data_IF_741506947996
#
_entry.id   IF_741506947996
#
_cell.length_a   1.000
_cell.length_b   1.000
_cell.length_c   1.000
_cell.angle_alpha   90.00
_cell.angle_beta   90.00
_cell.angle_gamma   90.00
#
_symmetry.space_group_name_H-M   'P 1'
#
loop_
_entity.id
_entity.type
_entity.pdbx_description
1 polymer ?
#
# COMPACT_ATOMS: atom_id res chain seq x y z
N UNK A 1 -5.21 -0.69 14.55
CA UNK A 1 -4.82 -1.76 14.42
C UNK A 1 -4.07 -2.20 13.56
N UNK A 2 -2.90 -3.06 13.96
CA UNK A 2 -1.92 -3.70 12.59
C UNK A 2 -2.00 -5.09 12.14
N UNK A 3 -2.16 -5.09 10.85
CA UNK A 3 -2.56 -6.49 9.95
C UNK A 3 -1.45 -7.16 10.10
N UNK A 4 -1.34 -8.35 10.58
CA UNK A 4 -0.07 -9.61 10.49
C UNK A 4 -0.12 -10.52 9.51
N UNK A 5 -1.50 -11.42 9.29
CA UNK A 5 -1.73 -12.79 9.19
C UNK A 5 -3.20 -12.34 8.84
N UNK A 6 -2.59 -13.25 6.99
CA UNK A 6 -3.83 -13.79 6.37
C UNK A 6 -4.82 -14.67 7.40
N UNK A 7 -6.09 -14.45 6.99
CA UNK A 7 -6.92 -15.43 8.32
C UNK A 7 -7.99 -15.72 7.26
N UNK A 8 -8.02 -15.74 6.31
CA UNK A 8 -8.81 -16.85 5.19
C UNK A 8 -10.18 -15.49 4.64
N UNK A 9 -9.90 -14.12 4.54
CA UNK A 9 -10.86 -12.95 4.35
C UNK A 9 -10.74 -13.28 2.80
N UNK A 10 -11.74 -12.93 2.71
CA UNK A 10 -12.26 -13.31 0.79
C UNK A 10 -12.54 -11.81 0.05
N UNK A 11 -13.04 -11.12 0.96
CA UNK A 11 -13.27 -9.69 0.50
C UNK A 11 -12.58 -8.73 1.03
N UNK A 12 -11.36 -8.15 0.11
CA UNK A 12 -10.40 -7.49 0.64
C UNK A 12 -10.36 -6.16 0.12
N UNK A 13 -10.35 -4.79 0.77
CA UNK A 13 -10.40 -3.30 -0.08
C UNK A 13 -8.64 -3.05 0.48
N UNK A 14 -8.32 -2.31 -0.65
CA UNK A 14 -6.81 -1.61 -0.49
C UNK A 14 -7.25 -0.43 -0.51
N UNK A 15 -7.06 0.93 0.55
CA UNK A 15 -7.14 2.35 0.31
C UNK A 15 -5.77 3.01 0.28
N UNK A 16 -6.45 4.16 -0.61
CA UNK A 16 -4.88 4.84 -0.74
C UNK A 16 -5.06 6.17 0.00
N UNK A 17 -4.33 7.42 0.09
CA UNK A 17 -4.91 8.54 1.00
C UNK A 17 -5.57 9.68 -0.02
N UNK A 18 -5.57 9.75 -1.14
CA UNK A 18 -7.10 9.82 -1.89
C UNK A 18 -8.67 9.48 -1.73
N UNK A 19 -8.61 8.19 -1.63
CA UNK A 19 -9.94 8.00 -1.34
C UNK A 19 -10.02 8.30 0.54
N UNK A 20 -9.14 8.33 0.97
CA UNK A 20 -9.55 8.53 2.79
C UNK A 20 -10.24 9.86 2.43
N UNK A 21 -9.47 10.86 1.82
CA UNK A 21 -9.86 12.24 1.66
C UNK A 21 -11.26 12.42 1.06
N UNK A 22 -11.61 11.73 0.35
CA UNK A 22 -13.21 11.58 -0.20
C UNK A 22 -13.91 10.94 0.10
N UNK A 23 -13.80 10.02 1.10
CA UNK A 23 -15.00 9.75 1.94
C UNK A 23 -14.93 10.36 3.54
N UNK A 24 -13.55 11.10 3.82
CA UNK A 24 -13.71 11.91 4.77
C UNK A 24 -15.10 13.36 4.44
N UNK A 25 -14.79 13.79 2.85
CA UNK A 25 -15.90 14.49 2.49
C UNK A 25 -17.17 13.97 2.32
N UNK A 26 -17.10 12.97 1.76
CA UNK A 26 -18.63 12.42 1.62
C UNK A 26 -19.11 12.06 3.24
N UNK A 27 -18.58 11.99 4.31
CA UNK A 27 -19.28 11.64 5.44
C UNK A 27 -19.35 13.27 5.94
N UNK A 28 -19.02 14.11 5.65
CA UNK A 28 -18.94 15.77 5.89
C UNK A 28 -20.08 15.94 5.16
N UNK A 29 -20.82 15.89 3.91
CA UNK A 29 -21.74 15.68 3.40
C UNK A 29 -23.50 14.94 3.89
N UNK A 30 -22.90 14.54 4.68
CA UNK A 30 -24.26 13.56 5.46
C UNK A 30 -24.13 12.00 4.52
N UNK A 31 -23.79 11.52 4.12
CA UNK A 31 -23.57 10.28 2.91
C UNK A 31 -22.58 9.61 4.27
N UNK A 32 -23.14 8.19 4.71
CA UNK A 32 -21.93 7.30 5.45
C UNK A 32 -21.24 6.27 4.81
N UNK A 33 -20.07 7.02 5.09
CA UNK A 33 -18.64 6.27 4.54
C UNK A 33 -18.89 4.80 5.24
N UNK A 34 -19.42 4.46 6.24
CA UNK A 34 -19.48 3.00 6.40
C UNK A 34 -20.19 2.20 5.55
N UNK A 35 -21.14 2.91 5.53
CA UNK A 35 -22.22 2.36 4.44
C UNK A 35 -21.36 1.80 3.50
N UNK A 36 -20.36 2.51 2.28
CA UNK A 36 -19.30 2.23 1.32
C UNK A 36 -19.08 1.12 1.73
N UNK A 37 -18.12 1.21 2.70
CA UNK A 37 -16.95 0.06 3.30
C UNK A 37 -17.89 -1.24 3.87
N UNK A 38 -19.03 -1.15 3.94
CA UNK A 38 -19.31 -2.48 5.13
C UNK A 38 -19.40 -3.84 4.64
N UNK A 39 -19.03 -4.25 3.01
CA UNK A 39 -19.25 -5.47 2.74
C UNK A 39 -17.47 -6.25 2.60
N UNK A 40 -16.27 -5.34 2.90
CA UNK A 40 -15.40 -5.67 3.42
C UNK A 40 -14.96 -6.57 4.50
N UNK A 41 -14.31 -7.96 4.46
CA UNK A 41 -14.14 -8.09 5.97
C UNK A 41 -12.46 -7.60 6.16
N UNK A 42 -11.83 -7.43 4.94
CA UNK A 42 -10.62 -6.47 5.86
C UNK A 42 -10.51 -5.38 5.11
N UNK A 43 -9.91 -4.15 5.13
CA UNK A 43 -9.29 -3.37 4.53
C UNK A 43 -8.13 -2.63 5.20
N UNK A 44 -7.17 -2.59 4.27
CA UNK A 44 -5.47 -2.56 4.65
C UNK A 44 -5.12 -0.80 4.24
N UNK A 45 -4.61 -0.47 4.82
CA UNK A 45 -3.68 0.62 4.59
C UNK A 45 -1.88 0.42 4.35
N UNK A 46 -1.67 0.64 3.35
CA UNK A 46 0.03 0.21 3.49
C UNK A 46 0.46 1.84 4.69
N UNK A 47 1.88 1.18 5.08
CA UNK A 47 2.25 2.36 5.93
C UNK A 47 2.77 3.82 5.43
N UNK A 48 3.35 3.64 4.44
CA UNK A 48 3.73 4.79 3.25
C UNK A 48 2.36 5.72 3.11
N UNK A 49 0.80 5.23 2.89
CA UNK A 49 0.01 5.78 2.66
C UNK A 49 -0.94 6.25 4.04
N UNK A 50 -0.41 5.28 5.35
CA UNK A 50 -0.57 5.68 6.55
C UNK A 50 -0.35 7.07 7.10
N UNK A 51 1.51 7.33 6.64
CA UNK A 51 2.07 8.55 6.70
C UNK A 51 1.61 9.28 6.21
N UNK A 52 1.25 9.64 4.90
CA UNK A 52 0.37 10.65 4.38
C UNK A 52 -1.02 11.00 4.80
N UNK A 53 -1.81 9.98 5.90
CA UNK A 53 -3.12 10.23 6.12
C UNK A 53 -2.80 11.14 7.52
N UNK A 54 -1.68 10.71 8.34
CA UNK A 54 -1.01 11.44 9.35
C UNK A 54 -0.68 13.10 9.02
N UNK A 55 -0.43 13.46 8.12
CA UNK A 55 -0.35 14.86 7.90
C UNK A 55 -1.68 15.42 7.76
N UNK A 56 -2.96 15.36 7.92
CA UNK A 56 -3.89 15.72 7.60
C UNK A 56 -4.58 15.33 9.56
N UNK A 57 -4.65 16.18 10.49
CA UNK A 57 -5.58 15.57 11.71
C UNK A 57 -6.64 15.65 11.25
N UNK A 58 -7.66 15.81 10.36
CA UNK A 58 -8.68 15.17 10.07
C UNK A 58 -9.07 14.15 9.45
N UNK A 59 -8.13 13.74 8.09
CA UNK A 59 -8.15 12.40 7.88
C UNK A 59 -7.76 11.75 9.23
N UNK A 60 -7.00 11.85 10.08
CA UNK A 60 -6.48 11.07 10.77
C UNK A 60 -7.50 10.73 12.04
N UNK A 61 -8.19 11.51 12.37
CA UNK A 61 -9.33 11.42 13.02
C UNK A 61 -11.09 10.58 12.69
N UNK A 62 -10.94 11.01 11.31
CA UNK A 62 -11.85 9.86 10.31
C UNK A 62 -11.48 8.63 10.56
N UNK A 63 -10.17 8.20 9.84
CA UNK A 63 -10.03 7.22 10.14
C UNK A 63 -10.24 6.32 11.52
N UNK A 64 -10.02 6.98 12.49
CA UNK A 64 -10.19 6.60 13.78
C UNK A 64 -11.52 6.31 14.73
N UNK A 65 -12.57 7.13 13.93
CA UNK A 65 -13.50 7.16 14.10
C UNK A 65 -14.44 5.88 13.36
N UNK A 66 -14.05 5.71 11.96
CA UNK A 66 -14.78 4.21 11.09
C UNK A 66 -13.89 3.17 12.31
N UNK A 67 -12.96 3.12 12.50
CA UNK A 67 -11.94 1.76 13.77
C UNK A 67 -13.04 1.86 14.52
N UNK A 68 -13.48 2.63 15.46
CA UNK A 68 -14.30 2.68 16.67
C UNK A 68 -15.71 2.62 16.49
N UNK A 69 -16.28 2.61 15.48
CA UNK A 69 -17.40 1.79 14.60
C UNK A 69 -17.45 0.94 14.50
N UNK A 70 -16.37 -0.23 14.04
CA UNK A 70 -16.34 -1.17 14.01
C UNK A 70 -16.08 -2.09 12.32
N UNK A 71 -15.31 -0.96 11.99
CA UNK A 71 -14.67 -0.71 10.61
C UNK A 71 -13.46 -1.78 10.66
N UNK A 72 -13.43 -3.14 9.64
CA UNK A 72 -12.00 -3.82 9.78
C UNK A 72 -10.96 -3.30 9.32
N UNK A 73 -10.48 -1.56 9.49
CA UNK A 73 -9.73 -1.04 8.84
C UNK A 73 -8.11 -1.08 9.52
N UNK A 74 -7.31 -1.89 8.66
CA UNK A 74 -6.14 -2.12 9.30
C UNK A 74 -4.92 -1.49 8.77
N UNK A 75 -3.92 -1.26 9.33
CA UNK A 75 -2.69 -0.71 8.91
C UNK A 75 -1.30 -2.04 8.95
N UNK A 76 -0.68 -1.82 7.92
CA UNK A 76 0.21 -3.00 7.22
C UNK A 76 1.81 -2.39 6.65
N UNK A 77 2.64 -2.61 7.73
CA UNK A 77 3.78 -1.96 7.01
C UNK A 77 4.60 -2.86 6.07
N UNK A 78 5.21 -1.77 4.82
CA UNK A 78 5.82 -3.10 3.61
C UNK A 78 6.92 -3.69 3.83
N UNK A 79 7.45 -3.42 5.34
CA UNK A 79 8.28 -4.64 5.33
C UNK A 79 7.71 -6.05 5.87
N UNK A 80 6.44 -5.90 6.76
CA UNK A 80 5.61 -7.21 6.93
C UNK A 80 5.05 -8.18 5.62
N UNK A 81 5.05 -7.59 4.26
CA UNK A 81 5.03 -8.32 3.36
C UNK A 81 5.34 -9.42 2.95
N UNK A 82 6.45 -9.83 3.85
CA UNK A 82 6.94 -11.13 3.99
C UNK A 82 6.51 -11.93 4.74
N UNK A 83 5.79 -11.71 5.40
CA UNK A 83 4.54 -12.44 6.44
C UNK A 83 3.73 -12.80 5.31
N UNK A 84 2.81 -11.97 4.68
CA UNK A 84 2.15 -12.39 3.93
C UNK A 84 2.04 -13.39 2.99
N UNK A 85 4.17 -13.13 2.08
CA UNK A 85 4.31 -14.02 0.87
C UNK A 85 4.80 -15.24 1.80
N UNK A 86 4.12 -16.09 3.17
CA UNK A 86 5.11 -17.24 3.78
C UNK A 86 6.62 -17.10 3.85
N UNK A 87 7.13 -16.34 4.24
CA UNK A 87 8.36 -16.14 4.12
C UNK A 87 9.28 -16.75 3.04
N UNK A 88 8.26 -16.39 1.73
CA UNK A 88 9.00 -16.68 0.24
C UNK A 88 9.61 -15.25 -0.28
N UNK A 89 10.84 -14.44 0.35
CA UNK A 89 11.37 -13.22 -0.32
C UNK A 89 11.57 -13.41 -1.47
N UNK A 90 11.90 -14.40 -2.08
CA UNK A 90 12.51 -14.33 -3.58
C UNK A 90 11.46 -14.16 -4.56
N UNK A 91 10.35 -13.95 -4.08
CA UNK A 91 8.95 -13.82 -4.82
C UNK A 91 8.51 -12.66 -4.81
N UNK A 92 8.78 -12.30 -3.47
CA UNK A 92 8.33 -10.88 -3.04
C UNK A 92 9.16 -9.76 -4.08
N UNK A 93 10.54 -9.87 -4.01
CA UNK A 93 11.30 -8.97 -5.36
C UNK A 93 10.85 -8.91 -6.72
N UNK A 94 10.35 -10.18 -7.34
CA UNK A 94 9.66 -10.19 -8.54
C UNK A 94 8.64 -9.61 -8.61
N UNK A 95 7.81 -9.42 -7.49
CA UNK A 95 6.38 -8.80 -7.03
C UNK A 95 7.24 -7.61 -7.50
N UNK A 96 7.54 -7.03 -6.64
CA UNK A 96 8.57 -5.46 -6.42
C UNK A 96 8.64 -5.16 -7.60
N UNK A 97 9.82 -6.13 -8.59
CA UNK A 97 9.82 -5.35 -9.58
C UNK A 97 8.32 -5.40 -10.88
N UNK A 98 7.82 -6.43 -11.08
CA UNK A 98 6.34 -6.18 -11.76
C UNK A 98 5.95 -4.85 -11.44
N UNK A 99 5.43 -4.95 -10.19
CA UNK A 99 4.34 -2.97 -9.87
C UNK A 99 5.44 -2.00 -9.89
N UNK A 100 6.79 -1.83 -9.56
CA UNK A 100 7.41 -0.97 -10.19
C UNK A 100 7.93 -0.92 -11.39
N UNK A 101 7.86 -1.90 -12.18
CA UNK A 101 8.01 -1.79 -13.76
C UNK A 101 6.65 -0.81 -14.88
N UNK A 102 6.28 -0.62 -14.02
CA UNK A 102 4.35 -0.09 -14.40
C UNK A 102 5.04 1.24 -14.41
N UNK A 103 6.16 1.93 -13.84
CA UNK A 103 6.29 3.45 -13.49
C UNK A 103 7.35 3.44 -14.60
N UNK A 104 7.50 4.46 -15.54
CA UNK A 104 8.24 4.68 -16.94
C UNK A 104 9.77 5.17 -16.17
N UNK A 105 9.83 6.21 -15.19
CA UNK A 105 10.95 6.63 -14.37
C UNK A 105 11.58 5.35 -13.37
N UNK A 106 10.96 4.47 -13.35
CA UNK A 106 11.40 3.06 -12.33
C UNK A 106 11.99 1.68 -13.22
N UNK A 107 11.31 1.56 -14.70
CA UNK A 107 12.07 0.81 -15.40
C UNK A 107 13.06 1.09 -16.26
N UNK A 108 13.47 2.51 -16.19
CA UNK A 108 14.67 3.11 -16.63
C UNK A 108 15.84 2.98 -15.45
N UNK A 109 15.60 2.65 -13.89
CA UNK A 109 16.31 2.65 -13.49
C UNK A 109 16.48 0.77 -13.07
N UNK A 110 15.42 0.13 -12.84
CA UNK A 110 15.18 -1.29 -12.60
C UNK A 110 16.53 -1.83 -14.05
N UNK A 111 16.77 -1.30 -15.34
CA UNK A 111 17.18 -1.94 -16.45
C UNK A 111 18.63 -1.05 -16.41
N UNK A 112 18.96 -0.64 -15.48
CA UNK A 112 20.44 -0.03 -15.09
C UNK A 112 21.05 -0.29 -14.04
N UNK A 113 19.98 -1.12 -12.78
CA UNK A 113 20.82 -1.02 -11.63
C UNK A 113 20.46 -2.05 -11.01
N UNK A 114 19.56 -2.92 -11.33
CA UNK A 114 18.84 -3.98 -10.50
C UNK A 114 19.42 -5.50 -11.89
N UNK A 115 18.81 -5.55 -13.04
CA UNK A 115 19.27 -6.90 -13.83
C UNK A 115 20.79 -6.98 -13.81
N UNK A 116 21.44 -6.01 -13.79
CA UNK A 116 22.69 -6.40 -13.68
C UNK A 116 23.46 -7.21 -13.14
N UNK A 117 22.93 -7.10 -11.60
CA UNK A 117 23.03 -7.93 -10.47
C UNK A 117 22.24 -9.37 -10.57
N UNK A 118 23.45 -10.23 -11.45
CA UNK A 118 23.00 -11.81 -10.66
C UNK A 118 23.42 -12.39 -9.70
N UNK A 119 22.86 -11.42 -8.77
CA UNK A 119 22.38 -12.15 -7.04
C UNK A 119 21.62 -11.07 -6.88
N UNK A 120 20.34 -11.46 -6.49
CA UNK A 120 19.70 -10.90 -5.35
C UNK A 120 19.94 -11.97 -4.17
N UNK A 121 21.39 -11.64 -3.97
CA UNK A 121 22.19 -12.36 -3.11
C UNK A 121 21.07 -11.94 -1.12
N UNK A 122 19.84 -12.67 -1.16
CA UNK A 122 20.09 -13.13 0.40
C UNK A 122 20.04 -11.91 1.17
N UNK A 123 19.99 -10.72 0.75
CA UNK A 123 19.44 -9.53 2.01
C UNK A 123 17.78 -9.50 2.45
N UNK A 124 18.02 -9.53 3.24
CA UNK A 124 16.66 -9.50 4.08
C UNK A 124 15.87 -8.45 2.99
N UNK A 125 14.15 -9.07 3.10
CA UNK A 125 13.77 -7.93 2.44
C UNK A 125 13.36 -6.73 2.64
N UNK A 126 13.33 -6.87 3.86
CA UNK A 126 12.95 -5.48 4.68
C UNK A 126 14.10 -4.32 4.59
N UNK A 127 15.34 -4.76 4.35
CA UNK A 127 17.06 -4.14 4.41
C UNK A 127 16.67 -3.89 2.67
N UNK A 128 16.33 -4.96 1.99
CA UNK A 128 16.56 -4.62 0.61
C UNK A 128 15.42 -3.47 -0.18
N UNK A 129 14.12 -3.68 0.59
CA UNK A 129 13.04 -2.37 0.19
C UNK A 129 13.57 -0.79 0.64
N UNK A 130 13.89 -1.46 1.93
CA UNK A 130 14.60 0.18 2.30
C UNK A 130 15.56 0.85 1.51
N UNK A 131 16.55 -0.01 1.13
CA UNK A 131 17.63 0.81 0.52
C UNK A 131 16.89 1.09 -1.34
N UNK A 132 15.99 0.32 -1.79
CA UNK A 132 15.28 -0.05 -2.80
C UNK A 132 14.82 1.81 -2.58
N UNK A 133 13.81 1.93 -1.73
CA UNK A 133 13.46 3.24 -1.64
C UNK A 133 13.73 4.70 -1.17
N UNK A 134 15.20 4.26 -0.90
CA UNK A 134 16.15 5.65 -0.90
C UNK A 134 16.19 6.07 -2.13
N UNK A 135 16.77 5.11 -3.26
CA UNK A 135 17.34 5.10 -4.34
C UNK A 135 16.65 5.24 -5.34
N UNK A 136 15.31 4.75 -5.17
CA UNK A 136 14.51 5.54 -6.02
C UNK A 136 14.58 6.46 -7.11
N UNK A 137 14.07 6.81 -8.24
CA UNK A 137 14.41 7.90 -9.00
C UNK A 137 13.33 8.93 -8.83
N UNK A 138 12.28 8.73 -7.59
CA UNK A 138 11.14 8.88 -8.10
C UNK A 138 11.22 10.81 -7.22
N UNK A 139 10.63 11.53 -7.70
CA UNK A 139 10.61 13.07 -6.96
C UNK A 139 10.31 13.41 -5.48
N UNK A 140 11.14 13.72 -5.07
CA UNK A 140 10.77 14.05 -3.38
C UNK A 140 9.85 15.01 -3.31
N UNK A 141 9.07 15.02 -2.31
CA UNK A 141 7.75 15.67 -2.39
C UNK A 141 7.37 16.09 -0.86
N UNK A 142 7.74 17.47 -0.45
CA UNK A 142 7.88 17.90 1.10
C UNK A 142 6.11 18.27 1.43
N UNK A 143 5.86 17.59 2.46
CA UNK A 143 4.38 17.64 3.11
C UNK A 143 4.19 18.77 3.73
N UNK A 144 3.25 18.99 4.09
CA UNK A 144 2.92 20.51 4.69
C UNK A 144 3.60 20.57 6.43
N UNK A 145 3.75 19.16 6.96
CA UNK A 145 4.70 18.80 8.21
C UNK A 145 5.99 18.89 7.85
N UNK A 146 6.54 19.16 6.79
CA UNK A 146 8.16 19.51 6.86
C UNK A 146 8.72 17.71 6.41
N UNK A 147 7.80 16.79 5.93
CA UNK A 147 8.62 15.59 5.79
C UNK A 147 8.49 15.31 4.38
N UNK A 148 9.57 14.56 4.21
CA UNK A 148 10.07 14.20 2.30
C UNK A 148 9.35 12.74 2.61
N UNK A 149 8.99 12.70 0.82
CA UNK A 149 8.42 11.32 0.53
C UNK A 149 8.66 11.11 -0.69
N UNK A 150 9.08 10.02 -1.17
CA UNK A 150 8.82 9.69 -2.56
C UNK A 150 7.10 9.95 -3.07
N UNK A 151 7.17 10.85 -4.40
CA UNK A 151 5.79 10.61 -5.27
C UNK A 151 5.95 9.19 -5.64
N UNK A 152 4.87 9.06 -5.47
CA UNK A 152 3.97 7.31 -6.12
C UNK A 152 4.02 6.13 -5.13
N UNK A 153 5.24 6.47 -4.07
CA UNK A 153 5.64 5.18 -3.07
C UNK A 153 4.14 4.95 -2.33
N UNK A 154 3.09 5.31 -2.40
CA UNK A 154 1.87 4.76 -1.67
C UNK A 154 1.62 3.79 -2.97
N UNK A 155 0.78 4.16 -4.11
CA UNK A 155 0.87 3.71 -5.32
C UNK A 155 1.01 2.11 -5.50
N UNK A 156 2.80 2.58 -5.39
CA UNK A 156 3.44 1.11 -5.88
C UNK A 156 3.42 -0.15 -4.57
N UNK A 157 3.29 0.79 -3.36
CA UNK A 157 2.77 -0.03 -1.87
C UNK A 157 1.92 -0.76 -2.26
N UNK A 158 0.52 -0.32 -2.76
CA UNK A 158 -1.10 -0.64 -3.23
C UNK A 158 -0.45 -1.82 -4.33
N UNK A 159 -0.11 -1.36 -4.89
CA UNK A 159 -0.02 -2.98 -6.15
C UNK A 159 0.55 -3.46 -5.77
N UNK A 160 1.91 -3.69 -5.17
CA UNK A 160 3.16 -4.45 -4.23
C UNK A 160 1.43 -5.37 -3.59
N UNK A 161 0.94 -5.02 -2.80
CA UNK A 161 0.55 -5.25 -1.48
C UNK A 161 -0.62 -6.54 -2.42
N UNK A 162 -1.37 -5.47 -3.50
CA UNK A 162 -2.72 -6.61 -4.28
C UNK A 162 -2.26 -7.67 -5.06
N UNK A 163 -0.63 -7.81 -5.45
CA UNK A 163 -0.06 -8.71 -5.97
C UNK A 163 0.29 -9.51 -5.57
N UNK A 164 1.10 -9.13 -4.20
CA UNK A 164 1.27 -10.20 -3.36
C UNK A 164 -0.18 -11.01 -2.24
N UNK A 165 -1.29 -10.45 -2.58
CA UNK A 165 -2.66 -11.24 -2.29
C UNK A 165 -2.86 -12.06 -3.29
N UNK A 166 -2.91 -11.65 -4.51
CA UNK A 166 -3.28 -12.37 -6.05
C UNK A 166 -2.24 -13.81 -5.84
N UNK A 167 -0.87 -13.83 -5.64
CA UNK A 167 -0.09 -14.96 -5.87
C UNK A 167 -0.35 -15.93 -5.04
N UNK A 168 -0.70 -15.64 -3.73
CA UNK A 168 -0.75 -16.16 -2.69
C UNK A 168 -2.02 -17.35 -2.08
N UNK A 169 -2.84 -16.23 -2.44
CA UNK A 169 -4.21 -16.52 -1.71
C UNK A 169 -5.58 -16.34 -2.45
N UNK A 170 -5.36 -17.62 -3.72
CA UNK A 170 -6.14 -17.48 -4.51
C UNK A 170 -7.48 -17.81 -4.07
N UNK A 171 -8.36 -18.49 -2.92
CA UNK A 171 -9.21 -18.24 -2.79
C UNK A 171 -9.89 -16.89 -2.28
N UNK A 172 -9.70 -15.68 -2.27
CA UNK A 172 -9.55 -14.55 -2.36
C UNK A 172 -10.65 -13.89 -3.57
N UNK A 173 -12.12 -13.50 -3.30
CA UNK A 173 -13.43 -13.56 -4.27
C UNK A 173 -12.81 -12.37 -4.82
N UNK A 174 -12.28 -11.33 -3.76
CA UNK A 174 -12.25 -9.91 -4.72
C UNK A 174 -10.83 -8.82 -3.37
N UNK A 175 -10.20 -8.54 -4.82
CA UNK A 175 -9.60 -7.58 -3.99
C UNK A 175 -9.74 -5.99 -5.07
N UNK A 176 -10.24 -4.68 -4.00
CA UNK A 176 -10.71 -3.72 -4.82
C UNK A 176 -9.61 -2.92 -3.89
N UNK A 177 -8.76 -1.99 -5.08
CA UNK A 177 -7.74 -0.71 -4.82
C UNK A 177 -9.18 0.09 -5.11
N UNK A 178 -9.32 0.98 -3.71
CA UNK A 178 -9.76 2.32 -3.89
C UNK A 178 -8.56 3.60 -4.28
N UNK A 179 -9.24 4.09 -5.51
CA UNK A 179 -7.87 5.09 -5.78
C UNK A 179 -8.37 6.28 -6.58
N UNK A 180 -8.59 7.20 -6.21
CA UNK A 180 -8.51 8.20 -7.16
C UNK A 180 -7.51 8.94 -8.25
N UNK A 181 -6.63 8.56 -8.20
CA UNK A 181 -5.47 8.85 -8.92
C UNK A 181 -5.66 8.50 -10.25
N UNK A 182 -5.78 9.64 -11.26
CA UNK A 182 -6.31 9.23 -13.05
C UNK A 182 -5.22 8.12 -13.52
N UNK A 183 -3.95 8.31 -12.82
CA UNK A 183 -2.53 7.95 -13.53
C UNK A 183 -2.51 6.11 -12.95
N UNK A 184 -3.69 5.79 -12.07
CA UNK A 184 -3.44 4.61 -11.72
C UNK A 184 -4.03 3.06 -12.44
N UNK A 185 -4.57 3.48 -13.92
CA UNK A 185 -5.22 2.57 -14.48
C UNK A 185 -4.50 2.62 -15.54
#
# INVERSE_FOLDING_TARGET
PEYRNYSGETKIALMDNSTVAFLEQVERAGISAKELLIGYEVILIPNWISEEICDSIYRKNFIESLVAEGLPIYFIAEENYTDLANGEEGNLYKIVFAAVSTLAAMRSYLHRHVEKSDSLDMEEYAIWLSKMYQNWPLSIITTKNGREKKKNAGEISLTILAEVFSWYYPNIESITMYTQDRDSY
#
